data_IF_880605472566
#
_entry.id   IF_880605472566
#
_cell.length_a   1.000
_cell.length_b   1.000
_cell.length_c   1.000
_cell.angle_alpha   90.00
_cell.angle_beta   90.00
_cell.angle_gamma   90.00
#
_symmetry.space_group_name_H-M   'P 1'
#
loop_
_entity.id
_entity.type
_entity.pdbx_description
1 polymer ?
#
# COMPACT_ATOMS: atom_id res chain seq x y z
N UNK A 1 -3.66 1.52 -19.77
CA UNK A 1 -1.65 1.74 -20.23
C UNK A 1 -0.61 1.03 -19.64
N UNK A 2 0.60 0.44 -20.51
CA UNK A 2 1.62 -0.15 -20.39
C UNK A 2 1.86 0.07 -19.28
N UNK A 3 2.95 -0.84 -18.18
CA UNK A 3 3.33 -0.89 -17.04
C UNK A 3 4.24 -1.05 -16.82
N UNK A 4 5.47 -1.51 -17.77
CA UNK A 4 6.22 -1.54 -17.85
C UNK A 4 7.04 -3.40 -17.29
N UNK A 5 7.80 -3.73 -17.27
CA UNK A 5 8.18 -4.96 -16.76
C UNK A 5 7.24 -5.70 -15.62
N UNK A 6 7.33 -6.80 -15.41
CA UNK A 6 6.28 -7.32 -14.74
C UNK A 6 6.88 -7.78 -13.46
N UNK A 7 8.61 -7.78 -13.82
CA UNK A 7 9.58 -7.89 -12.16
C UNK A 7 9.17 -6.53 -11.34
N UNK A 8 9.09 -5.43 -12.44
CA UNK A 8 8.94 -4.10 -11.68
C UNK A 8 7.99 -3.45 -10.63
N UNK A 9 6.76 -4.64 -10.93
CA UNK A 9 5.45 -4.38 -10.37
C UNK A 9 5.42 -5.70 -9.33
N UNK A 10 6.44 -6.74 -9.75
CA UNK A 10 6.13 -7.77 -8.03
C UNK A 10 7.44 -7.57 -7.46
N UNK A 11 8.25 -6.50 -7.57
CA UNK A 11 9.20 -6.00 -6.37
C UNK A 11 8.57 -5.20 -5.73
N UNK A 12 7.35 -3.93 -6.34
CA UNK A 12 6.43 -3.14 -5.36
C UNK A 12 5.34 -4.07 -4.77
N UNK A 13 4.72 -4.48 -5.13
CA UNK A 13 3.56 -5.61 -4.41
C UNK A 13 4.26 -6.58 -3.53
N UNK A 14 5.35 -6.86 -3.55
CA UNK A 14 6.25 -7.63 -2.15
C UNK A 14 6.71 -6.88 -1.34
N UNK A 15 7.10 -5.20 -1.93
CA UNK A 15 7.57 -4.58 -0.99
C UNK A 15 6.83 -4.02 -0.02
N UNK A 16 5.58 -3.84 -0.63
CA UNK A 16 4.49 -3.19 0.14
C UNK A 16 3.60 -4.62 1.00
N UNK A 17 3.79 -5.61 0.82
CA UNK A 17 3.13 -6.86 1.91
C UNK A 17 3.70 -6.67 2.97
N UNK A 18 5.61 -6.85 2.32
CA UNK A 18 6.35 -6.84 4.27
C UNK A 18 6.44 -6.23 4.52
N UNK A 19 6.21 -4.40 3.94
CA UNK A 19 6.45 -3.32 4.57
C UNK A 19 4.81 -3.88 6.12
N UNK A 20 3.96 -3.62 5.26
CA UNK A 20 2.39 -3.80 5.81
C UNK A 20 2.45 -5.59 6.94
N UNK A 21 3.53 -6.65 6.74
CA UNK A 21 3.88 -7.22 7.79
C UNK A 21 4.43 -6.79 8.81
N UNK A 22 5.09 -6.19 8.64
CA UNK A 22 6.23 -5.23 9.58
C UNK A 22 5.12 -4.49 10.23
N UNK A 23 4.48 -3.85 9.78
CA UNK A 23 3.42 -3.15 10.95
C UNK A 23 2.81 -3.63 11.72
N UNK A 24 2.44 -4.66 11.32
CA UNK A 24 1.19 -5.48 12.03
C UNK A 24 2.29 -6.88 12.99
N UNK A 25 3.78 -6.78 12.35
CA UNK A 25 4.42 -7.75 13.64
C UNK A 25 4.10 -9.13 13.05
N UNK A 26 3.70 -9.35 11.68
CA UNK A 26 3.76 -10.96 11.27
C UNK A 26 4.65 -11.16 10.91
N UNK A 27 4.99 -12.50 11.19
CA UNK A 27 6.53 -13.33 10.51
C UNK A 27 5.77 -13.74 9.48
N UNK A 28 4.74 -14.62 9.11
CA UNK A 28 4.45 -15.31 7.62
C UNK A 28 3.28 -14.44 7.62
N UNK A 29 2.58 -14.99 6.03
CA UNK A 29 1.38 -14.46 5.54
C UNK A 29 0.47 -14.60 6.75
N UNK A 30 0.25 -16.20 6.90
CA UNK A 30 -0.90 -16.77 7.73
C UNK A 30 -1.01 -16.26 9.10
N UNK A 31 0.39 -16.02 9.81
CA UNK A 31 0.05 -15.15 10.85
C UNK A 31 -0.29 -13.55 11.13
N UNK A 32 0.02 -12.86 10.04
CA UNK A 32 -0.72 -11.81 9.27
C UNK A 32 -2.37 -11.63 9.14
N UNK A 33 -2.57 -12.87 8.29
CA UNK A 33 -4.56 -13.34 8.17
C UNK A 33 -4.78 -13.53 9.21
N UNK A 34 -4.68 -14.24 9.98
CA UNK A 34 -5.17 -14.83 11.66
C UNK A 34 -5.23 -13.80 12.70
N UNK A 35 -3.81 -12.36 12.48
CA UNK A 35 -3.61 -11.98 13.60
C UNK A 35 -3.78 -10.47 13.11
N UNK A 36 -3.89 -9.91 12.08
CA UNK A 36 -4.38 -8.49 11.67
C UNK A 36 -6.05 -7.63 12.03
N UNK A 37 -5.91 -6.87 12.70
CA UNK A 37 -6.45 -5.99 12.79
C UNK A 37 -7.61 -5.14 12.26
N UNK A 38 -8.53 -4.96 11.62
CA UNK A 38 -8.65 -4.19 10.70
C UNK A 38 -9.88 -2.78 11.28
N UNK A 39 -9.73 -1.54 11.19
CA UNK A 39 -10.81 -0.97 12.09
C UNK A 39 -11.39 0.09 10.85
N UNK A 40 -13.05 0.29 10.60
CA UNK A 40 -13.72 1.14 9.69
C UNK A 40 -13.68 2.41 9.45
N UNK A 41 -13.18 2.76 8.69
CA UNK A 41 -12.66 4.33 8.30
C UNK A 41 -13.89 5.18 7.91
N UNK A 42 -13.79 6.29 8.13
CA UNK A 42 -15.20 7.28 7.53
C UNK A 42 -14.45 8.03 5.90
N UNK A 43 -15.27 8.43 5.07
CA UNK A 43 -15.24 8.57 3.57
C UNK A 43 -14.01 10.28 4.33
N UNK A 44 -13.97 10.72 5.09
CA UNK A 44 -12.85 11.81 5.57
C UNK A 44 -11.34 11.11 5.41
N UNK A 45 -11.71 10.01 6.52
CA UNK A 45 -10.11 9.53 6.76
C UNK A 45 -9.91 8.66 5.26
N UNK A 46 -10.71 7.98 4.82
CA UNK A 46 -9.80 7.96 3.35
C UNK A 46 -9.30 8.98 2.75
N UNK A 47 -9.87 10.21 2.23
CA UNK A 47 -9.66 11.39 1.88
C UNK A 47 -8.41 11.78 2.44
N UNK A 48 -7.94 11.45 3.86
CA UNK A 48 -6.62 11.94 4.60
C UNK A 48 -5.46 10.95 4.46
N UNK A 49 -6.19 9.26 4.30
CA UNK A 49 -5.21 8.23 4.08
C UNK A 49 -5.04 7.94 2.75
N UNK A 50 -5.22 8.96 1.77
CA UNK A 50 -4.57 9.11 0.41
C UNK A 50 -3.62 10.37 0.52
N UNK A 51 -3.02 10.73 -0.37
CA UNK A 51 -2.02 12.42 -0.91
C UNK A 51 -2.78 13.19 -0.76
N UNK A 52 -2.76 14.18 -0.10
CA UNK A 52 -3.80 15.46 -0.26
C UNK A 52 -3.26 16.33 0.35
N UNK A 53 -3.32 17.56 -0.30
CA UNK A 53 -2.97 19.26 -0.24
C UNK A 53 -1.84 19.35 -0.45
N UNK A 54 -0.87 18.79 -1.40
CA UNK A 54 0.14 18.87 -2.31
C UNK A 54 -0.26 18.66 -3.87
N UNK A 55 1.05 19.10 -4.22
CA UNK A 55 1.31 18.95 -6.28
C UNK A 55 2.31 18.10 -6.58
N UNK A 56 1.80 16.72 -6.69
CA UNK A 56 2.47 15.70 -7.01
C UNK A 56 3.30 15.77 -8.11
N UNK A 57 4.76 16.42 -8.39
CA UNK A 57 5.68 16.85 -9.27
C UNK A 57 6.30 15.26 -10.18
N UNK A 58 5.97 14.30 -9.32
CA UNK A 58 6.72 13.02 -9.81
C UNK A 58 5.75 12.24 -9.47
N UNK A 59 5.32 11.14 -9.92
CA UNK A 59 4.65 9.89 -9.81
C UNK A 59 5.86 8.82 -9.11
N UNK A 60 5.19 8.25 -8.30
CA UNK A 60 5.64 7.76 -7.34
C UNK A 60 5.00 6.24 -8.09
N UNK A 61 6.04 5.23 -7.94
CA UNK A 61 6.30 3.87 -8.96
C UNK A 61 4.78 2.90 -8.40
N UNK A 62 4.48 2.80 -7.08
CA UNK A 62 3.71 2.18 -6.35
C UNK A 62 2.74 3.25 -5.94
N UNK A 63 2.37 4.68 -6.37
CA UNK A 63 1.24 5.11 -5.95
C UNK A 63 0.42 6.07 -7.35
N UNK A 64 -0.80 5.89 -7.37
CA UNK A 64 -1.40 6.95 -8.82
C UNK A 64 -2.71 6.93 -7.70
N UNK A 65 -3.04 8.17 -7.95
CA UNK A 65 -4.27 9.01 -8.05
C UNK A 65 -5.04 8.99 -9.17
N UNK A 66 -6.37 7.93 -9.05
CA UNK A 66 -7.22 7.44 -10.12
C UNK A 66 -7.57 8.92 -10.28
#
# INVERSE_FOLDING_TARGET
PYRGALSAILYQLIGGLRAGMGYTGAGTIEQMRRDARFIRITSAGLRESHVHDVIITEEAPNYRTT
#
